data_IF_949584483093
#
_entry.id   IF_949584483093
#
_cell.length_a   1.000
_cell.length_b   1.000
_cell.length_c   1.000
_cell.angle_alpha   90.00
_cell.angle_beta   90.00
_cell.angle_gamma   90.00
#
_symmetry.space_group_name_H-M   'P 1'
#
loop_
_entity.id
_entity.type
_entity.pdbx_description
1 polymer ?
#
# COMPACT_ATOMS: atom_id res chain seq x y z
N UNK A 1 -8.21 5.51 16.72
CA UNK A 1 -7.35 5.42 15.04
C UNK A 1 -6.62 6.97 14.80
N UNK A 2 -5.91 7.00 13.67
CA UNK A 2 -5.43 8.23 12.92
C UNK A 2 -6.24 8.67 12.50
N UNK A 3 -6.71 10.33 12.31
CA UNK A 3 -7.87 10.89 11.34
C UNK A 3 -7.34 10.42 9.80
N UNK A 4 -6.13 10.66 9.80
CA UNK A 4 -6.26 10.08 7.99
C UNK A 4 -6.50 8.96 8.02
N UNK A 5 -6.28 7.86 8.91
CA UNK A 5 -7.02 6.26 8.56
C UNK A 5 -8.48 6.11 8.40
N UNK A 6 -9.29 6.90 9.46
CA UNK A 6 -10.12 7.10 9.40
C UNK A 6 -11.28 7.89 8.13
N UNK A 7 -10.38 8.80 7.63
CA UNK A 7 -10.74 9.91 6.41
C UNK A 7 -10.61 8.70 5.03
N UNK A 8 -9.47 7.97 5.07
CA UNK A 8 -9.60 6.56 3.89
C UNK A 8 -10.47 6.29 4.10
N UNK A 9 -10.99 5.43 4.91
CA UNK A 9 -12.20 4.40 5.49
C UNK A 9 -13.36 5.13 4.99
N UNK A 10 -13.70 5.80 5.40
CA UNK A 10 -14.62 6.81 5.65
C UNK A 10 -15.53 6.95 4.19
N UNK A 11 -14.59 7.45 3.22
CA UNK A 11 -14.52 8.07 1.79
C UNK A 11 -14.50 6.24 1.06
N UNK A 12 -13.69 6.11 1.02
CA UNK A 12 -13.71 4.60 0.73
C UNK A 12 -14.98 4.03 0.66
N UNK A 13 -15.47 3.52 1.93
CA UNK A 13 -16.56 2.77 2.29
C UNK A 13 -17.70 3.76 1.45
N UNK A 14 -17.62 5.16 1.41
CA UNK A 14 -19.09 5.89 0.69
C UNK A 14 -19.16 5.59 -0.44
N UNK A 15 -18.14 5.74 -1.05
CA UNK A 15 -17.84 5.54 -2.18
C UNK A 15 -18.02 4.21 -3.24
N UNK A 16 -18.08 2.97 -2.22
CA UNK A 16 -18.14 1.53 -2.78
C UNK A 16 -19.54 1.79 -2.47
N UNK A 17 -20.41 2.02 -1.31
CA UNK A 17 -21.79 1.87 -0.80
C UNK A 17 -22.58 2.79 -2.41
N UNK A 18 -22.32 3.99 -2.67
CA UNK A 18 -23.10 4.65 -3.60
C UNK A 18 -22.77 3.87 -4.71
N UNK A 19 -21.38 2.92 -5.33
CA UNK A 19 -21.99 2.44 -6.36
C UNK A 19 -22.47 1.01 -6.51
N UNK A 20 -22.42 0.35 -5.51
CA UNK A 20 -22.69 -1.08 -5.27
C UNK A 20 -23.74 -1.68 -4.70
N UNK A 21 -24.44 -0.13 -3.72
CA UNK A 21 -25.46 -0.45 -2.79
C UNK A 21 -26.53 -1.50 -3.19
N UNK A 22 -27.34 -1.60 -4.34
CA UNK A 22 -28.09 -2.35 -5.35
C UNK A 22 -27.89 -3.46 -5.73
N UNK A 23 -26.93 -3.35 -6.18
CA UNK A 23 -25.59 -4.43 -7.17
C UNK A 23 -24.97 -5.54 -6.24
N UNK A 24 -24.82 -5.57 -5.32
CA UNK A 24 -24.02 -6.30 -3.92
C UNK A 24 -24.49 -6.42 -2.85
N UNK A 25 -24.82 -8.35 -2.61
CA UNK A 25 -25.04 -8.67 -1.79
C UNK A 25 -23.91 -9.25 -0.82
N UNK A 26 -22.62 -9.64 -1.43
CA UNK A 26 -21.57 -10.25 -0.77
C UNK A 26 -20.18 -9.24 -1.04
N UNK A 27 -19.52 -8.88 0.23
CA UNK A 27 -18.71 -7.84 -0.47
C UNK A 27 -17.40 -9.15 -0.12
N UNK A 28 -15.78 -8.78 -0.49
CA UNK A 28 -14.93 -9.71 -0.19
C UNK A 28 -13.87 -8.05 0.05
N UNK A 29 -13.07 -8.32 1.05
CA UNK A 29 -12.58 -7.29 1.79
C UNK A 29 -10.62 -8.05 1.56
N UNK A 30 -10.39 -7.62 0.28
CA UNK A 30 -9.11 -7.97 0.27
C UNK A 30 -7.90 -7.29 1.43
N UNK A 31 -7.14 -8.29 2.29
CA UNK A 31 -5.98 -7.27 3.32
C UNK A 31 -6.76 -6.56 4.26
N UNK A 32 -8.09 -6.88 4.61
CA UNK A 32 -8.99 -6.13 5.60
C UNK A 32 -8.32 -5.98 6.99
N UNK A 33 -7.05 -6.32 7.45
CA UNK A 33 -6.04 -5.64 8.44
C UNK A 33 -7.08 -6.24 9.79
N UNK A 34 -7.54 -4.94 9.91
CA UNK A 34 -8.09 -4.82 11.32
C UNK A 34 -9.71 -4.44 11.34
N UNK A 35 -10.17 -5.09 9.89
CA UNK A 35 -11.58 -5.18 10.03
C UNK A 35 -12.41 -3.55 9.96
N UNK A 36 -11.73 -2.45 9.96
CA UNK A 36 -12.66 -1.09 9.88
C UNK A 36 -13.39 -1.39 8.60
N UNK A 37 -12.72 -1.23 7.32
CA UNK A 37 -13.53 -0.90 6.26
C UNK A 37 -14.68 -1.50 5.94
N UNK A 38 -14.74 -2.98 6.69
CA UNK A 38 -15.95 -4.29 6.42
C UNK A 38 -16.74 -3.86 7.48
N UNK A 39 -16.24 -2.91 8.80
CA UNK A 39 -17.42 -2.47 10.05
C UNK A 39 -17.73 -0.97 9.57
N UNK A 40 -17.16 -0.34 8.63
CA UNK A 40 -17.75 1.06 8.05
C UNK A 40 -18.83 0.67 7.04
N UNK A 41 -18.62 -0.52 6.03
CA UNK A 41 -19.19 -1.01 5.14
C UNK A 41 -20.95 -1.13 5.83
N UNK A 42 -20.75 -1.95 6.77
CA UNK A 42 -21.74 -2.33 7.56
C UNK A 42 -22.41 -1.89 7.93
N UNK A 43 -22.01 -0.60 8.68
CA UNK A 43 -22.67 0.35 9.14
C UNK A 43 -23.61 0.98 8.28
N UNK A 44 -22.94 1.40 7.02
CA UNK A 44 -23.96 2.03 5.58
C UNK A 44 -24.96 1.10 5.66
N UNK A 45 -24.97 -0.11 5.24
CA UNK A 45 -25.85 -1.01 5.16
C UNK A 45 -25.80 -2.62 5.47
N UNK A 46 -26.74 -2.90 6.61
CA UNK A 46 -26.77 -4.16 7.50
C UNK A 46 -27.19 -5.40 6.75
N UNK A 47 -27.30 -5.14 5.37
CA UNK A 47 -27.80 -6.44 4.95
C UNK A 47 -26.66 -6.70 4.09
N UNK A 48 -25.10 -6.30 3.99
CA UNK A 48 -24.10 -6.42 3.46
C UNK A 48 -23.88 -7.49 3.90
N UNK A 49 -23.07 -9.11 3.38
CA UNK A 49 -22.50 -9.85 4.02
C UNK A 49 -20.87 -9.66 3.52
N UNK A 50 -19.94 -9.74 4.64
CA UNK A 50 -18.50 -9.27 4.40
C UNK A 50 -17.53 -10.60 4.41
N UNK A 51 -17.11 -10.42 4.03
CA UNK A 51 -15.75 -11.43 4.55
C UNK A 51 -14.54 -10.80 4.14
N UNK A 52 -13.85 -10.63 5.23
CA UNK A 52 -12.65 -10.08 5.33
C UNK A 52 -11.58 -11.54 5.19
N UNK A 53 -10.48 -10.90 4.22
CA UNK A 53 -9.32 -11.64 4.00
C UNK A 53 -7.79 -11.12 4.33
N UNK A 54 -7.36 -11.68 5.44
CA UNK A 54 -5.95 -10.98 5.96
C UNK A 54 -4.92 -12.27 6.09
N UNK A 55 -3.69 -12.13 5.68
CA UNK A 55 -2.37 -12.95 5.61
C UNK A 55 -2.26 -13.11 7.14
N UNK A 56 -1.86 -12.13 8.17
CA UNK A 56 -1.69 -12.15 9.56
C UNK A 56 -2.32 -13.13 10.62
N UNK A 57 -2.32 -13.91 10.44
CA UNK A 57 -3.77 -14.60 11.88
C UNK A 57 -3.28 -13.02 13.18
N UNK A 58 -2.57 -12.81 13.28
CA UNK A 58 -2.75 -12.06 14.69
C UNK A 58 -3.64 -10.63 14.49
N UNK A 59 -3.90 -10.42 13.26
CA UNK A 59 -5.04 -9.44 12.78
C UNK A 59 -6.44 -9.86 12.52
N UNK A 60 -6.20 -10.85 11.61
CA UNK A 60 -7.45 -11.78 11.74
C UNK A 60 -8.48 -11.89 13.16
N UNK A 61 -7.49 -12.60 14.40
CA UNK A 61 -7.89 -12.64 15.54
C UNK A 61 -8.38 -11.17 16.22
N UNK A 62 -7.65 -10.11 16.45
CA UNK A 62 -8.09 -8.78 16.42
C UNK A 62 -9.26 -7.92 15.88
N UNK A 63 -9.55 -8.41 14.83
CA UNK A 63 -10.81 -7.68 13.57
C UNK A 63 -12.05 -8.75 14.41
N UNK A 64 -12.01 -10.25 14.40
CA UNK A 64 -12.62 -10.81 15.34
C UNK A 64 -13.69 -10.22 16.43
N UNK A 65 -12.42 -9.98 17.66
CA UNK A 65 -12.84 -9.98 18.42
C UNK A 65 -13.10 -8.25 18.85
N UNK A 66 -12.94 -7.33 17.61
CA UNK A 66 -13.07 -5.85 17.37
C UNK A 66 -14.53 -5.63 16.88
N UNK A 67 -14.93 -6.94 16.05
CA UNK A 67 -16.29 -6.87 15.41
C UNK A 67 -17.05 -7.53 16.65
N UNK A 68 -16.51 -8.41 17.37
CA UNK A 68 -17.50 -8.94 18.83
C UNK A 68 -18.18 -8.31 19.81
N UNK A 69 -17.18 -6.71 19.52
CA UNK A 69 -17.36 -5.98 20.71
C UNK A 69 -17.87 -4.69 20.23
N UNK A 70 -17.90 -4.08 19.04
CA UNK A 70 -18.86 -3.42 18.70
C UNK A 70 -19.96 -3.75 17.57
N UNK A 71 -20.70 -4.25 17.28
CA UNK A 71 -21.42 -5.44 16.45
C UNK A 71 -22.77 -5.39 17.42
N UNK A 72 -23.73 -5.97 17.19
CA UNK A 72 -24.72 -6.62 18.23
C UNK A 72 -25.03 -8.14 17.62
N UNK A 73 -25.35 -9.05 18.80
CA UNK A 73 -24.86 -10.93 17.96
C UNK A 73 -25.74 -10.93 16.97
N UNK A 74 -26.65 -10.43 16.65
CA UNK A 74 -27.53 -10.39 14.79
C UNK A 74 -26.80 -10.83 13.94
N UNK A 75 -26.05 -9.47 14.20
CA UNK A 75 -24.61 -9.06 13.11
C UNK A 75 -23.31 -9.66 13.02
N UNK A 76 -23.18 -10.19 13.71
CA UNK A 76 -21.90 -11.32 14.22
C UNK A 76 -21.80 -12.21 12.78
N UNK A 77 -23.26 -12.48 11.89
CA UNK A 77 -22.99 -13.50 11.30
C UNK A 77 -23.37 -12.53 9.80
N UNK A 78 -22.73 -11.60 9.68
CA UNK A 78 -22.81 -10.90 8.56
C UNK A 78 -21.05 -10.66 7.88
N UNK A 79 -20.16 -10.90 8.75
CA UNK A 79 -19.06 -10.14 8.64
C UNK A 79 -17.89 -11.86 9.44
N UNK A 80 -17.63 -12.14 8.25
CA UNK A 80 -16.60 -13.24 8.44
C UNK A 80 -15.11 -12.72 8.00
N UNK A 81 -13.88 -12.65 9.05
CA UNK A 81 -13.00 -12.51 9.16
C UNK A 81 -11.68 -14.08 8.89
N UNK A 82 -10.89 -13.59 7.54
CA UNK A 82 -10.29 -15.68 7.12
C UNK A 82 -8.61 -14.76 7.36
N UNK A 83 -8.52 -15.73 7.65
CA UNK A 83 -6.82 -16.19 7.51
C UNK A 83 -6.60 -16.47 6.00
N UNK A 84 -6.34 -15.67 5.25
CA UNK A 84 -5.55 -16.24 4.01
C UNK A 84 -4.81 -15.35 3.17
N UNK A 85 -3.37 -16.15 2.89
CA UNK A 85 -2.63 -14.95 1.63
C UNK A 85 -2.98 -15.08 0.24
N UNK A 86 -3.59 -14.41 -0.35
CA UNK A 86 -4.84 -13.89 -1.30
C UNK A 86 -3.89 -14.06 -2.89
N UNK A 87 -4.09 -14.83 -3.57
CA UNK A 87 -3.35 -14.98 -4.68
C UNK A 87 -4.44 -15.38 -6.07
N UNK A 88 -3.84 -14.99 -7.06
CA UNK A 88 -4.76 -15.27 -8.33
C UNK A 88 -5.20 -16.90 -8.38
N UNK A 89 -4.29 -18.14 -8.27
CA UNK A 89 -4.44 -19.03 -8.27
C UNK A 89 -5.59 -20.15 -7.90
N UNK A 90 -5.83 -21.02 -8.07
CA UNK A 90 -6.89 -22.10 -8.44
C UNK A 90 -7.71 -22.33 -7.32
N UNK A 91 -6.69 -22.69 -6.26
CA UNK A 91 -6.82 -23.36 -5.07
C UNK A 91 -7.12 -22.23 -3.95
N UNK A 92 -6.65 -20.89 -4.04
CA UNK A 92 -7.24 -20.15 -3.46
C UNK A 92 -8.39 -19.33 -3.87
N UNK A 93 -8.57 -18.99 -5.14
CA UNK A 93 -10.20 -18.71 -5.43
C UNK A 93 -11.68 -19.83 -4.83
N UNK A 94 -10.98 -21.35 -4.56
CA UNK A 94 -11.68 -22.07 -4.03
C UNK A 94 -11.57 -21.99 -2.72
N UNK A 95 -10.72 -21.55 -2.21
CA UNK A 95 -11.18 -21.20 -0.77
C UNK A 95 -12.10 -19.96 -0.96
N UNK A 96 -11.64 -18.95 -1.06
CA UNK A 96 -12.37 -18.06 -1.10
C UNK A 96 -14.01 -18.61 -1.21
N UNK A 97 -14.36 -18.84 -2.25
CA UNK A 97 -15.45 -19.31 -2.70
C UNK A 97 -16.44 -20.42 -1.53
N UNK A 98 -15.65 -21.03 -0.98
CA UNK A 98 -15.38 -21.85 0.58
C UNK A 98 -16.07 -20.94 1.98
N UNK A 99 -15.34 -19.83 1.59
CA UNK A 99 -15.53 -19.26 2.44
C UNK A 99 -16.90 -18.19 2.77
N UNK A 100 -16.76 -17.85 1.45
CA UNK A 100 -18.45 -17.06 1.64
C UNK A 100 -19.16 -17.94 1.62
N UNK A 101 -19.52 -19.51 1.15
CA UNK A 101 -20.19 -20.10 1.22
C UNK A 101 -20.89 -20.40 2.94
N UNK A 102 -19.81 -20.66 3.22
CA UNK A 102 -20.21 -20.98 4.80
C UNK A 102 -20.37 -19.69 5.55
N UNK A 103 -20.46 -18.12 5.24
CA UNK A 103 -20.92 -16.71 5.27
C UNK A 103 -22.09 -16.85 4.88
N UNK A 104 -22.93 -17.39 4.02
CA UNK A 104 -23.84 -16.96 3.31
C UNK A 104 -24.96 -18.53 3.92
N UNK A 105 -24.41 -19.49 4.65
CA UNK A 105 -25.12 -20.68 4.99
C UNK A 105 -25.13 -19.82 6.62
N UNK A 106 -24.75 -18.96 7.23
CA UNK A 106 -24.45 -18.47 8.61
C UNK A 106 -25.78 -17.55 8.95
N UNK A 107 -25.69 -17.19 7.43
CA UNK A 107 -27.22 -16.40 7.18
C UNK A 107 -28.45 -16.72 7.20
N UNK A 108 -28.40 -17.68 6.41
CA UNK A 108 -29.36 -18.50 6.02
C UNK A 108 -30.06 -18.38 4.62
N UNK A 109 -29.02 -17.81 3.71
CA UNK A 109 -29.37 -17.47 2.31
C UNK A 109 -29.24 -18.81 1.29
N UNK A 110 -28.82 -19.84 2.18
CA UNK A 110 -28.04 -21.03 1.33
C UNK A 110 -29.25 -22.10 1.40
N UNK A 111 -30.16 -22.95 0.76
CA UNK A 111 -30.73 -23.96 1.40
C UNK A 111 -29.44 -25.07 1.31
N UNK A 112 -29.90 -26.28 1.54
CA UNK A 112 -28.94 -27.92 1.69
C UNK A 112 -28.23 -27.63 -0.06
N UNK A 113 -28.51 -27.19 -1.00
CA UNK A 113 -28.25 -27.18 -2.70
C UNK A 113 -28.01 -26.40 -3.23
N UNK A 114 -28.07 -25.33 -2.52
CA UNK A 114 -28.00 -23.64 -3.00
C UNK A 114 -26.17 -23.53 -3.03
N UNK A 115 -25.41 -23.17 -3.86
CA UNK A 115 -24.01 -22.71 -4.42
C UNK A 115 -23.98 -21.04 -4.10
N UNK A 116 -23.25 -20.51 -3.53
CA UNK A 116 -22.79 -19.06 -3.49
C UNK A 116 -22.49 -18.28 -4.71
N UNK A 117 -22.96 -19.35 -5.66
CA UNK A 117 -23.09 -19.39 -7.77
C UNK A 117 -23.62 -17.78 -8.19
N UNK A 118 -25.01 -17.75 -7.19
CA UNK A 118 -25.58 -16.25 -7.43
C UNK A 118 -25.37 -15.22 -6.50
N UNK A 119 -24.94 -14.83 -6.06
CA UNK A 119 -24.47 -13.97 -4.67
C UNK A 119 -24.04 -12.94 -5.91
N UNK A 120 -24.35 -11.77 -6.14
CA UNK A 120 -23.92 -10.33 -6.34
C UNK A 120 -22.20 -9.91 -5.84
N UNK A 121 -20.95 -9.87 -6.15
CA UNK A 121 -20.37 -9.67 -5.46
C UNK A 121 -19.34 -8.77 -5.82
N UNK A 122 -18.88 -7.78 -4.86
CA UNK A 122 -17.64 -7.35 -5.04
C UNK A 122 -16.66 -7.11 -4.35
N UNK A 123 -15.67 -6.91 -5.34
CA UNK A 123 -13.57 -7.24 -4.19
C UNK A 123 -13.81 -5.89 -4.06
N UNK A 124 -13.06 -5.70 -2.82
CA UNK A 124 -12.38 -3.85 -2.00
C UNK A 124 -11.19 -4.61 -1.38
N UNK A 125 -10.59 -3.32 -1.57
CA UNK A 125 -9.71 -3.07 -0.46
C UNK A 125 -8.27 -2.24 -0.22
N UNK A 126 -8.79 -1.40 0.48
CA UNK A 126 -8.27 -0.16 0.90
C UNK A 126 -6.71 -0.31 1.11
N UNK A 127 -5.63 -0.89 1.08
CA UNK A 127 -4.24 -1.01 0.84
C UNK A 127 -3.91 -1.98 0.46
N UNK A 128 -4.64 -2.74 -1.26
CA UNK A 128 -4.51 -3.42 -1.84
C UNK A 128 -3.19 -3.54 -2.34
N UNK A 129 -2.30 -3.40 -1.77
CA UNK A 129 -0.52 -3.17 -2.02
C UNK A 129 0.21 -4.12 -3.04
N UNK A 130 0.93 -3.56 -3.69
CA UNK A 130 1.99 -4.52 -4.71
C UNK A 130 1.20 -5.87 -5.28
N UNK A 131 1.76 -7.03 -5.21
CA UNK A 131 1.05 -7.91 -6.26
C UNK A 131 -0.78 -8.68 -5.38
N UNK A 132 -0.71 -7.94 -4.28
CA UNK A 132 -2.01 -7.74 -3.85
C UNK A 132 -3.01 -7.37 -5.18
N UNK A 133 -2.92 -6.15 -5.49
CA UNK A 133 -3.61 -5.57 -6.70
C UNK A 133 -3.53 -6.20 -7.97
N UNK A 134 -2.71 -6.73 -7.86
CA UNK A 134 -2.75 -7.81 -9.46
C UNK A 134 -3.19 -9.27 -9.18
N UNK A 135 -3.01 -9.82 -8.19
CA UNK A 135 -4.20 -10.61 -7.43
C UNK A 135 -5.56 -10.12 -7.32
N UNK A 136 -5.86 -9.56 -6.99
CA UNK A 136 -7.38 -8.41 -6.92
C UNK A 136 -7.84 -8.23 -8.23
N UNK A 137 -7.38 -8.10 -9.38
CA UNK A 137 -7.67 -8.05 -10.70
C UNK A 137 -7.87 -8.83 -11.45
N UNK A 138 -6.74 -10.58 -11.07
CA UNK A 138 -6.96 -11.44 -11.68
C UNK A 138 -8.28 -12.50 -10.91
N UNK A 139 -8.49 -12.08 -9.73
CA UNK A 139 -9.67 -12.88 -9.09
C UNK A 139 -10.93 -11.90 -9.57
N UNK A 140 -11.27 -11.03 -9.77
CA UNK A 140 -12.21 -9.80 -10.30
C UNK A 140 -12.33 -10.56 -11.83
N UNK A 141 -11.74 -10.82 -12.55
CA UNK A 141 -11.92 -11.21 -14.18
C UNK A 141 -12.37 -12.38 -13.42
N UNK A 142 -11.12 -13.47 -12.94
CA UNK A 142 -11.61 -14.91 -12.80
C UNK A 142 -13.09 -15.53 -11.97
N UNK A 143 -13.35 -14.99 -11.13
CA UNK A 143 -14.58 -15.32 -10.76
C UNK A 143 -15.54 -14.63 -10.88
N UNK A 144 -17.03 -15.08 -11.74
CA UNK A 144 -17.71 -14.71 -12.50
C UNK A 144 -19.05 -14.16 -11.72
N UNK A 145 -19.22 -14.20 -10.19
CA UNK A 145 -20.02 -13.83 -9.11
C UNK A 145 -19.32 -12.19 -8.88
N UNK A 146 -18.37 -11.63 -9.34
CA UNK A 146 -17.45 -10.80 -9.00
C UNK A 146 -18.02 -9.58 -10.12
N UNK A 147 -18.87 -8.74 -9.91
CA UNK A 147 -19.82 -7.98 -10.45
C UNK A 147 -18.50 -6.32 -10.70
N UNK A 148 -17.72 -5.89 -9.27
CA UNK A 148 -17.10 -4.81 -9.36
C UNK A 148 -16.26 -5.26 -8.53
N UNK A 149 -15.09 -4.01 -8.59
CA UNK A 149 -13.71 -4.61 -7.94
C UNK A 149 -13.25 -2.86 -7.60
N UNK A 150 -13.10 -2.34 -6.12
CA UNK A 150 -12.70 -1.14 -5.43
C UNK A 150 -11.58 -1.49 -4.95
N UNK A 151 -10.12 -0.94 -5.80
CA UNK A 151 -8.82 -1.29 -5.15
C UNK A 151 -8.23 0.01 -5.05
N UNK A 152 -7.31 0.20 -3.80
CA UNK A 152 -6.72 1.74 -3.31
C UNK A 152 -5.00 1.01 -3.00
N UNK A 153 -4.01 0.70 -4.27
CA UNK A 153 -2.83 0.25 -4.57
C UNK A 153 -2.31 1.69 -4.02
N UNK A 154 -0.76 0.92 -2.55
CA UNK A 154 -0.31 2.52 -2.11
C UNK A 154 1.60 1.95 -2.02
N UNK A 155 2.06 0.83 -2.30
CA UNK A 155 3.29 0.39 -2.01
C UNK A 155 3.39 -0.18 -2.91
N UNK A 156 3.35 -0.03 -4.20
CA UNK A 156 4.43 -0.72 -5.26
C UNK A 156 5.95 -0.91 -4.81
N UNK A 157 6.81 -0.12 -4.13
CA UNK A 157 7.91 -0.68 -3.82
C UNK A 157 7.84 -2.32 -3.43
N UNK A 158 7.27 -2.63 -2.90
CA UNK A 158 6.83 -4.53 -2.12
C UNK A 158 6.61 -5.36 -3.24
N UNK A 159 6.47 -5.28 -4.16
CA UNK A 159 6.55 -5.88 -5.44
C UNK A 159 7.53 -7.14 -5.57
N UNK A 160 6.70 -8.15 -5.47
CA UNK A 160 7.62 -9.53 -5.51
C UNK A 160 9.06 -9.16 -6.85
N UNK A 161 10.30 -9.65 -5.89
CA UNK A 161 11.22 -9.69 -7.56
C UNK A 161 11.48 -11.16 -7.61
N UNK A 162 12.04 -11.60 -9.22
CA UNK A 162 12.71 -12.72 -9.94
C UNK A 162 14.25 -12.52 -9.11
N UNK A 163 15.23 -13.82 -9.32
CA UNK A 163 15.72 -14.21 -9.26
C UNK A 163 17.05 -13.27 -9.76
N UNK A 164 17.05 -12.55 -10.69
CA UNK A 164 17.28 -11.73 -11.56
C UNK A 164 17.38 -10.34 -10.68
N UNK A 165 16.71 -9.73 -9.95
CA UNK A 165 16.73 -8.84 -9.11
C UNK A 165 15.34 -8.02 -9.95
N UNK A 166 14.56 -7.98 -11.44
CA UNK A 166 13.43 -7.48 -11.82
C UNK A 166 12.43 -7.70 -11.14
N UNK A 167 11.11 -6.76 -11.64
CA UNK A 167 9.72 -7.01 -10.91
C UNK A 167 9.10 -7.93 -11.75
N UNK A 168 8.35 -9.28 -10.75
CA UNK A 168 7.96 -9.91 -11.25
C UNK A 168 6.38 -9.89 -12.19
N UNK A 169 6.01 -8.62 -11.33
CA UNK A 169 4.52 -8.37 -11.67
C UNK A 169 4.19 -6.93 -12.29
N UNK A 170 5.70 -6.44 -12.53
CA UNK A 170 5.90 -5.15 -13.27
C UNK A 170 6.48 -5.16 -14.70
N UNK A 171 6.81 -4.54 -15.90
CA UNK A 171 5.30 -4.04 -16.66
C UNK A 171 4.37 -5.06 -16.91
N UNK A 172 3.01 -4.75 -16.71
CA UNK A 172 2.05 -5.89 -16.85
C UNK A 172 1.12 -5.41 -18.12
N UNK A 173 1.20 -4.40 -18.47
CA UNK A 173 0.30 -3.89 -20.04
C UNK A 173 1.27 -4.38 -20.89
N UNK A 174 0.26 -4.42 -22.31
CA UNK A 174 1.39 -5.10 -23.48
C UNK A 174 1.79 -3.76 -24.04
N UNK A 175 0.67 -2.88 -23.77
CA UNK A 175 1.37 -1.39 -24.54
C UNK A 175 2.91 -0.88 -23.67
N UNK A 176 3.06 -1.18 -22.15
CA UNK A 176 4.42 -0.58 -21.63
C UNK A 176 5.35 -1.56 -21.84
N UNK A 177 5.45 -2.99 -21.73
CA UNK A 177 6.31 -3.95 -22.67
C UNK A 177 6.99 -3.56 -23.86
N UNK A 178 5.97 -3.22 -24.53
CA UNK A 178 6.29 -2.70 -26.31
C UNK A 178 6.97 -1.49 -26.30
N UNK A 179 6.86 -0.97 -25.55
CA UNK A 179 7.70 1.10 -25.09
C UNK A 179 8.71 0.42 -24.64
N UNK A 180 8.77 -0.54 -23.81
CA UNK A 180 10.34 -0.86 -22.76
C UNK A 180 11.00 -1.63 -24.02
N UNK A 181 10.39 -2.20 -24.58
CA UNK A 181 11.34 -2.99 -25.72
C UNK A 181 11.70 -2.29 -26.89
N UNK A 182 11.26 -1.14 -27.12
CA UNK A 182 12.05 0.13 -27.77
C UNK A 182 12.59 0.86 -27.28
N UNK A 183 13.00 0.72 -26.26
CA UNK A 183 14.18 1.51 -25.55
C UNK A 183 14.94 1.10 -24.33
N UNK A 184 16.22 0.36 -24.41
CA UNK A 184 16.95 -0.40 -23.81
C UNK A 184 17.34 0.70 -22.44
N UNK A 185 17.39 1.90 -22.37
CA UNK A 185 17.83 2.67 -21.24
C UNK A 185 16.34 2.77 -20.29
N UNK A 186 15.40 2.72 -20.53
CA UNK A 186 13.99 2.07 -19.90
C UNK A 186 14.27 0.88 -18.76
N UNK A 187 14.57 1.56 -17.48
CA UNK A 187 14.66 0.76 -16.48
C UNK A 187 13.78 0.84 -15.00
N UNK A 188 12.78 0.22 -14.48
CA UNK A 188 12.02 0.46 -13.48
C UNK A 188 12.66 -0.41 -12.53
N UNK A 189 13.15 0.64 -11.49
CA UNK A 189 13.75 -0.16 -10.28
C UNK A 189 12.84 -0.14 -8.59
N UNK A 190 13.69 -0.07 -7.53
CA UNK A 190 12.41 -0.30 -6.10
C UNK A 190 12.49 1.38 -5.70
N UNK A 191 13.61 1.97 -6.32
CA UNK A 191 14.19 3.67 -6.03
C UNK A 191 12.17 4.72 -6.92
N UNK A 192 12.43 3.60 -8.11
CA UNK A 192 11.18 4.22 -8.98
C UNK A 192 10.07 3.80 -8.46
N UNK A 193 9.70 2.63 -7.58
CA UNK A 193 9.00 2.54 -7.15
C UNK A 193 8.69 2.74 -5.94
N UNK A 194 9.55 2.96 -5.15
CA UNK A 194 9.21 4.15 -3.88
C UNK A 194 8.56 5.29 -4.09
N UNK A 195 9.51 6.02 -4.92
CA UNK A 195 8.98 7.54 -5.57
C UNK A 195 7.45 7.63 -6.07
N UNK A 196 6.65 6.52 -6.79
CA UNK A 196 5.64 6.45 -6.98
C UNK A 196 4.76 6.22 -5.84
N UNK A 197 4.83 5.85 -5.04
CA UNK A 197 4.46 5.72 -3.35
C UNK A 197 4.49 6.67 -2.66
N UNK A 198 5.61 7.39 -2.98
CA UNK A 198 5.55 8.76 -1.96
C UNK A 198 4.35 9.78 -1.80
N UNK A 199 4.94 10.69 -0.74
CA UNK A 199 3.76 11.89 -1.41
C UNK A 199 4.04 12.77 -1.85
N UNK A 200 2.64 13.48 -2.55
CA UNK A 200 2.54 14.38 -3.57
C UNK A 200 3.24 15.58 -3.39
N UNK A 201 3.09 16.76 -4.49
CA UNK A 201 3.74 18.07 -4.95
C UNK A 201 2.61 18.81 -3.73
N UNK A 202 1.73 18.59 -3.28
CA UNK A 202 0.86 18.88 -2.14
C UNK A 202 1.89 19.62 -0.77
N UNK A 203 2.72 18.28 -0.28
CA UNK A 203 3.18 19.21 1.09
C UNK A 203 4.51 20.02 0.51
N UNK A 204 5.00 19.72 -0.57
CA UNK A 204 6.25 20.47 -1.43
C UNK A 204 5.88 22.12 -0.74
N UNK A 205 4.63 22.15 -1.13
CA UNK A 205 4.07 24.02 -1.21
C UNK A 205 3.84 24.17 0.67
N UNK A 206 5.24 24.42 1.11
CA UNK A 206 4.95 24.74 2.75
C UNK A 206 6.50 26.06 3.14
N UNK A 207 6.32 26.22 3.95
CA UNK A 207 7.37 27.43 3.95
C UNK A 207 8.87 26.81 4.22
N UNK A 208 9.68 28.07 3.87
CA UNK A 208 10.93 27.91 4.57
C UNK A 208 11.46 27.39 5.02
N UNK A 209 11.06 27.81 6.60
CA UNK A 209 11.54 26.85 7.52
C UNK A 209 11.53 25.61 7.90
N UNK A 210 9.96 25.20 7.37
CA UNK A 210 9.81 23.70 7.07
C UNK A 210 10.54 22.61 6.23
N UNK A 211 10.94 23.57 4.81
CA UNK A 211 11.91 23.23 3.91
C UNK A 211 13.63 22.95 4.53
N UNK A 212 13.81 24.02 5.53
CA UNK A 212 15.05 23.72 6.24
C UNK A 212 15.45 22.32 6.86
N UNK A 213 14.37 22.62 7.77
CA UNK A 213 14.07 21.36 8.70
C UNK A 213 13.90 20.21 7.91
N UNK A 214 13.34 20.17 6.86
CA UNK A 214 13.13 18.66 5.97
C UNK A 214 14.41 18.21 5.12
N UNK A 215 15.02 19.29 4.68
CA UNK A 215 16.14 19.62 4.35
C UNK A 215 17.41 18.60 5.50
N UNK A 216 17.35 18.81 6.22
CA UNK A 216 18.19 18.57 7.57
C UNK A 216 17.86 17.06 7.95
N UNK A 217 17.09 17.10 8.46
CA UNK A 217 16.32 15.15 8.54
C UNK A 217 16.90 14.91 7.37
N UNK A 218 16.45 14.96 5.86
CA UNK A 218 16.91 14.01 4.78
C UNK A 218 18.35 13.88 4.83
N UNK A 219 19.07 14.95 5.06
CA UNK A 219 20.84 14.78 5.21
C UNK A 219 21.78 14.21 6.00
N UNK A 220 20.36 13.74 7.47
CA UNK A 220 21.21 13.33 8.79
C UNK A 220 20.98 12.00 8.34
N UNK A 221 19.87 11.54 7.80
CA UNK A 221 19.44 10.45 7.17
C UNK A 221 20.23 9.71 6.34
N UNK A 222 20.68 10.41 5.20
CA UNK A 222 21.35 10.03 4.30
C UNK A 222 22.98 9.83 4.57
N UNK A 223 23.44 10.53 5.71
CA UNK A 223 24.58 10.50 6.50
C UNK A 223 24.79 8.92 7.04
N UNK A 224 23.37 9.03 7.89
CA UNK A 224 24.05 7.79 8.77
C UNK A 224 23.70 6.48 7.67
N UNK A 225 23.37 6.35 6.44
CA UNK A 225 23.70 5.43 5.56
C UNK A 225 24.73 5.47 4.71
N UNK A 226 25.42 6.24 4.84
CA UNK A 226 26.56 6.60 4.37
C UNK A 226 28.02 6.67 4.86
N UNK A 227 28.06 6.38 6.33
CA UNK A 227 28.62 5.87 7.03
C UNK A 227 28.90 4.38 7.46
N UNK A 228 27.57 3.42 7.11
CA UNK A 228 27.79 1.87 7.00
C UNK A 228 29.10 1.17 6.47
N UNK A 229 29.64 0.09 7.00
CA UNK A 229 30.30 -0.68 5.72
C UNK A 229 29.62 -1.56 5.02
N UNK A 230 29.87 -2.12 3.84
CA UNK A 230 28.99 -3.19 3.31
C UNK A 230 28.34 -4.04 3.77
N UNK A 231 28.75 -4.79 4.85
CA UNK A 231 27.88 -5.40 6.10
C UNK A 231 27.42 -5.07 7.09
N UNK A 232 26.91 -3.60 6.90
CA UNK A 232 26.14 -3.22 7.98
C UNK A 232 24.84 -2.32 7.29
N UNK A 233 24.05 -2.22 8.31
CA UNK A 233 22.94 -1.53 7.90
C UNK A 233 22.52 -0.26 9.38
N UNK A 234 21.87 0.54 8.86
CA UNK A 234 21.29 1.78 10.31
C UNK A 234 19.86 1.35 10.21
N UNK A 235 19.47 1.83 11.04
CA UNK A 235 17.89 1.85 11.86
C UNK A 235 17.76 2.98 12.88
N UNK A 236 16.49 3.22 12.69
CA UNK A 236 16.00 4.78 13.58
C UNK A 236 15.42 4.00 14.87
N UNK A 237 16.24 4.55 16.15
CA UNK A 237 16.06 4.28 17.10
C UNK A 237 14.47 4.57 17.48
N UNK A 238 14.11 3.57 18.04
CA UNK A 238 12.60 3.79 18.55
C UNK A 238 12.60 4.69 19.89
N UNK A 239 12.83 5.75 20.65
CA UNK A 239 12.60 6.62 21.72
C UNK A 239 11.56 7.60 21.45
N UNK A 240 10.96 7.45 22.21
CA UNK A 240 10.30 8.62 22.43
C UNK A 240 10.90 9.82 22.43
N UNK A 241 11.13 10.47 21.79
CA UNK A 241 12.09 11.82 21.69
C UNK A 241 11.03 13.03 21.72
N UNK A 242 10.33 12.89 22.87
CA UNK A 242 9.68 14.06 23.65
C UNK A 242 10.42 15.76 22.53
N UNK A 243 9.86 16.48 22.08
CA UNK A 243 10.14 17.76 21.92
C UNK A 243 11.50 18.47 22.17
N UNK A 244 12.19 18.86 21.20
CA UNK A 244 13.37 19.82 21.09
C UNK A 244 14.49 20.06 20.38
N UNK A 245 14.53 19.16 19.19
CA UNK A 245 15.44 19.50 18.34
C UNK A 245 15.89 20.55 17.91
N UNK A 246 16.00 21.74 18.65
CA UNK A 246 16.68 22.89 17.70
C UNK A 246 17.82 22.23 16.68
N UNK A 247 17.16 22.17 15.35
CA UNK A 247 18.19 21.37 14.40
C UNK A 247 19.34 22.44 14.09
N UNK A 248 19.99 22.28 14.65
CA UNK A 248 21.41 23.28 14.17
C UNK A 248 21.52 22.79 12.58
N UNK A 249 22.19 23.71 11.98
CA UNK A 249 22.22 22.92 10.01
C UNK A 249 23.45 22.43 10.08
N UNK A 250 24.39 21.98 10.69
CA UNK A 250 25.02 21.09 11.00
C UNK A 250 24.65 19.82 12.01
N UNK A 251 24.21 18.77 11.62
CA UNK A 251 24.51 17.45 12.88
C UNK A 251 25.85 16.84 13.21
N UNK A 252 25.68 17.16 14.47
CA UNK A 252 26.93 16.67 15.19
C UNK A 252 26.86 14.93 15.16
N UNK A 253 28.24 14.52 15.21
CA UNK A 253 28.11 13.30 15.27
C UNK A 253 27.73 12.41 15.83
N UNK A 254 27.47 12.91 17.29
CA UNK A 254 26.96 12.64 18.74
C UNK A 254 25.26 12.62 18.31
N UNK A 255 24.70 13.52 17.20
CA UNK A 255 23.42 13.28 17.08
C UNK A 255 22.80 12.09 16.30
N UNK A 256 24.22 11.69 15.34
CA UNK A 256 23.59 10.22 14.43
C UNK A 256 23.54 9.65 15.10
N UNK A 257 24.49 9.08 16.21
CA UNK A 257 24.62 8.27 16.92
C UNK A 257 23.06 7.95 18.49
N UNK A 258 22.77 9.10 18.77
CA UNK A 258 21.48 9.05 19.43
C UNK A 258 20.04 8.55 18.57
N UNK A 259 20.14 9.19 17.60
CA UNK A 259 19.08 9.31 16.50
C UNK A 259 19.33 7.77 15.69
N UNK A 260 20.20 7.30 15.68
CA UNK A 260 20.64 5.56 14.64
C UNK A 260 21.42 4.75 14.87
N UNK A 261 21.03 3.35 14.70
CA UNK A 261 22.18 2.50 15.85
C UNK A 261 22.47 1.45 14.07
N UNK A 262 23.57 0.80 14.17
CA UNK A 262 23.88 0.24 13.66
C UNK A 262 23.82 -1.65 13.69
N UNK A 263 23.17 -1.98 12.48
CA UNK A 263 23.31 -3.53 12.73
C UNK A 263 23.94 -4.13 11.30
N UNK A 264 24.23 -5.46 12.43
CA UNK A 264 24.29 -6.30 11.17
C UNK A 264 23.62 -6.70 10.13
N UNK A 265 23.98 -6.67 9.22
CA UNK A 265 23.03 -6.87 7.65
C UNK A 265 22.88 -8.45 7.61
N UNK A 266 23.56 -9.54 8.27
CA UNK A 266 23.66 -10.69 7.92
C UNK A 266 22.66 -11.34 9.50
N UNK A 267 23.24 -11.03 10.46
CA UNK A 267 22.40 -11.34 11.57
C UNK A 267 21.72 -10.25 12.54
N UNK A 268 21.38 -9.32 11.80
CA UNK A 268 20.35 -8.29 12.38
C UNK A 268 20.96 -7.62 13.67
N UNK A 269 21.91 -7.96 14.67
CA UNK A 269 22.50 -7.46 15.97
C UNK A 269 22.81 -6.14 16.22
N UNK A 270 22.71 -5.55 16.81
CA UNK A 270 22.94 -4.13 17.30
C UNK A 270 24.53 -4.04 17.03
N UNK A 271 24.92 -3.09 16.41
CA UNK A 271 26.72 -2.98 16.48
C UNK A 271 26.99 -1.52 17.20
N UNK A 272 28.52 -0.92 17.17
CA UNK A 272 28.47 0.06 18.11
C UNK A 272 29.33 0.93 16.72
N UNK A 273 28.89 2.78 16.55
CA UNK A 273 29.39 3.00 15.86
C UNK A 273 31.22 2.81 16.75
N UNK A 274 32.27 3.39 15.24
CA UNK A 274 33.64 3.15 15.49
C UNK A 274 34.38 4.27 14.79
N UNK A 275 35.46 4.09 15.62
CA UNK A 275 36.32 5.40 14.81
C UNK A 275 36.20 5.87 13.24
N UNK A 276 35.92 4.23 12.17
CA UNK A 276 36.15 4.52 10.60
C UNK A 276 34.76 5.41 10.43
N UNK A 277 33.70 5.24 11.28
CA UNK A 277 32.57 5.71 11.06
C UNK A 277 32.46 7.30 11.04
N UNK A 278 33.08 7.38 12.72
CA UNK A 278 33.57 8.98 12.89
C UNK A 278 34.30 9.84 11.65
N UNK A 279 35.71 9.08 11.20
CA UNK A 279 36.42 9.94 10.36
C UNK A 279 35.37 9.82 9.02
N UNK A 280 34.70 9.13 8.63
CA UNK A 280 33.68 9.05 7.25
C UNK A 280 32.46 10.19 7.89
N UNK A 281 32.27 10.70 8.81
CA UNK A 281 31.64 11.77 9.13
C UNK A 281 31.90 12.97 9.10
N UNK A 282 33.40 12.75 9.19
CA UNK A 282 34.28 14.21 9.08
C UNK A 282 34.48 14.58 8.04
N UNK A 283 35.01 13.54 7.09
CA UNK A 283 34.99 13.71 5.26
C UNK A 283 33.98 14.11 4.82
N UNK A 284 32.56 13.17 4.92
CA UNK A 284 31.24 13.92 4.34
C UNK A 284 30.94 15.68 4.95
N UNK A 285 30.88 15.92 6.36
CA UNK A 285 30.68 16.93 6.24
C UNK A 285 31.39 18.03 6.02
N UNK A 286 32.61 17.36 6.15
CA UNK A 286 33.69 18.70 5.75
C UNK A 286 33.53 19.16 4.22
N UNK A 287 33.52 18.36 3.15
CA UNK A 287 32.83 18.11 2.16
C UNK A 287 31.39 18.98 1.12
N UNK A 288 30.68 18.62 2.49
CA UNK A 288 29.12 19.56 2.44
C UNK A 288 28.79 20.32 3.52
N UNK A 289 30.12 21.51 3.42
CA UNK A 289 30.30 22.19 4.81
C UNK A 289 28.84 23.23 4.72
N UNK A 290 28.43 24.03 5.55
CA UNK A 290 27.92 25.30 5.51
C UNK A 290 26.34 25.16 4.97
N UNK A 291 25.74 23.93 5.41
CA UNK A 291 24.84 23.63 5.06
C UNK A 291 24.48 23.28 3.70
N UNK A 292 25.46 23.08 2.82
CA UNK A 292 25.31 22.09 1.33
C UNK A 292 24.46 21.41 1.60
N UNK A 293 24.76 20.00 2.21
CA UNK A 293 24.34 18.96 2.35
C UNK A 293 22.76 18.51 2.75
N UNK A 294 22.37 19.46 3.73
CA UNK A 294 20.56 19.83 3.86
C UNK A 294 20.35 20.58 2.32
N UNK A 295 20.66 21.63 2.10
CA UNK A 295 20.44 22.21 0.80
C UNK A 295 20.38 21.25 -0.48
N UNK A 296 21.06 20.21 -0.58
CA UNK A 296 21.04 19.04 -1.49
C UNK A 296 20.13 18.15 -1.15
N UNK A 297 20.14 17.16 -0.31
CA UNK A 297 18.91 16.49 0.05
C UNK A 297 17.44 17.42 -0.13
N UNK A 298 17.48 18.74 0.52
CA UNK A 298 15.98 19.24 0.06
C UNK A 298 16.04 19.39 -1.13
N UNK A 299 16.66 19.69 -2.24
CA UNK A 299 16.97 19.70 -3.83
C UNK A 299 16.67 18.63 -4.83
N UNK A 300 16.89 17.15 -3.66
CA UNK A 300 16.75 16.06 -4.43
C UNK A 300 15.36 15.66 -3.93
N UNK A 301 14.92 16.15 -2.53
CA UNK A 301 13.29 15.88 -2.29
C UNK A 301 12.57 16.89 -3.37
N UNK A 302 12.70 18.13 -3.83
CA UNK A 302 11.74 18.89 -4.79
C UNK A 302 11.77 17.80 -5.87
N UNK A 303 13.19 17.52 -6.81
CA UNK A 303 13.01 16.78 -7.72
C UNK A 303 11.93 15.65 -7.71
N UNK A 304 12.20 14.67 -6.61
CA UNK A 304 11.20 13.67 -6.24
C UNK A 304 9.90 14.33 -6.11
N UNK A 305 9.73 15.24 -5.70
CA UNK A 305 8.16 15.80 -5.74
C UNK A 305 7.33 16.11 -6.56
N UNK A 306 8.43 16.50 -8.17
CA UNK A 306 8.12 17.35 -9.17
C UNK A 306 8.09 15.85 -10.29
N UNK A 307 8.72 14.71 -9.78
CA UNK A 307 7.90 13.50 -10.68
C UNK A 307 6.92 12.63 -10.46
N UNK A 308 7.41 12.60 -8.91
CA UNK A 308 6.60 11.64 -8.00
C UNK A 308 4.78 11.18 -9.22
N UNK A 309 4.25 11.97 -9.75
CA UNK A 309 3.65 11.70 -10.00
C UNK A 309 3.07 10.82 -11.22
N UNK A 310 4.39 11.25 -12.07
CA UNK A 310 4.47 10.93 -13.12
C UNK A 310 4.98 9.20 -12.92
N UNK A 311 5.53 9.01 -12.06
CA UNK A 311 6.05 7.68 -11.41
C UNK A 311 4.54 7.27 -10.97
N UNK A 312 4.15 7.48 -10.22
CA UNK A 312 2.46 6.56 -10.08
C UNK A 312 1.71 7.00 -11.18
N UNK A 313 1.39 7.85 -12.06
CA UNK A 313 1.13 7.54 -13.40
C UNK A 313 1.04 6.22 -14.51
N UNK A 314 2.62 6.20 -14.29
CA UNK A 314 3.27 4.94 -15.02
C UNK A 314 2.55 3.91 -14.74
N UNK A 315 2.38 3.34 -13.45
CA UNK A 315 2.18 2.06 -13.01
C UNK A 315 1.06 2.17 -12.66
N UNK A 316 0.15 2.97 -12.24
CA UNK A 316 -1.46 2.72 -12.34
C UNK A 316 -2.09 2.84 -14.22
N UNK A 317 -1.80 3.80 -14.87
CA UNK A 317 -1.86 3.51 -16.32
C UNK A 317 -1.73 2.14 -16.70
N UNK A 318 -0.30 1.67 -16.96
CA UNK A 318 -0.04 0.02 -16.75
C UNK A 318 -1.22 -1.12 -16.38
N UNK A 319 -1.52 -0.64 -15.26
CA UNK A 319 -2.98 -1.93 -14.59
C UNK A 319 -4.07 -1.34 -15.25
N UNK A 320 -4.51 -0.48 -15.27
CA UNK A 320 -5.26 -0.24 -16.63
C UNK A 320 -5.23 -0.35 -17.61
N UNK A 321 -4.70 -0.56 -18.56
CA UNK A 321 -4.31 -1.18 -19.54
C UNK A 321 -4.17 -2.50 -19.72
N UNK A 322 -3.52 -3.03 -19.07
CA UNK A 322 -3.35 -4.40 -18.00
C UNK A 322 -4.89 -5.30 -17.95
N UNK A 323 -5.67 -5.04 -17.48
CA UNK A 323 -6.64 -5.41 -17.04
C UNK A 323 -7.72 -5.30 -17.82
N UNK A 324 -7.93 -3.95 -19.01
CA UNK A 324 -8.55 -4.18 -20.52
C UNK A 324 -8.01 -5.03 -21.14
N UNK A 325 -7.02 -4.94 -21.40
CA UNK A 325 -6.12 -5.99 -21.98
C UNK A 325 -6.30 -7.38 -21.87
N UNK A 326 -6.29 -8.34 -20.37
CA UNK A 326 -6.95 -9.34 -20.22
C UNK A 326 -8.73 -10.12 -20.28
N UNK A 327 -9.56 -8.10 -19.86
CA UNK A 327 -10.43 -8.47 -20.57
C UNK A 327 -11.24 -9.04 -21.99
N UNK A 328 -10.15 -8.39 -22.57
CA UNK A 328 -10.50 -8.29 -24.15
C UNK A 328 -10.43 -9.71 -24.32
N UNK A 329 -9.17 -10.59 -23.85
CA UNK A 329 -8.83 -12.20 -23.97
C UNK A 329 -9.80 -12.37 -23.90
N UNK A 330 -10.38 -12.18 -22.68
CA UNK A 330 -11.38 -13.08 -22.12
C UNK A 330 -13.08 -13.44 -22.51
N UNK A 331 -12.44 -12.15 -23.70
CA UNK A 331 -14.18 -11.74 -24.31
C UNK A 331 -15.41 -10.92 -22.91
N UNK A 332 -14.73 -10.29 -22.24
CA UNK A 332 -15.57 -9.64 -21.19
C UNK A 332 -15.53 -8.17 -20.85
N UNK A 333 -16.96 -7.39 -21.23
CA UNK A 333 -17.14 -6.34 -21.10
C UNK A 333 -16.71 -5.72 -20.13
N UNK A 334 -15.83 -4.72 -19.74
CA UNK A 334 -15.20 -4.22 -18.40
C UNK A 334 -15.24 -2.84 -18.86
N UNK A 335 -15.67 -1.89 -17.76
CA UNK A 335 -15.13 -0.77 -17.77
C UNK A 335 -14.15 -0.27 -16.77
N UNK A 336 -12.98 0.06 -17.18
CA UNK A 336 -11.70 0.33 -15.77
C UNK A 336 -11.63 2.03 -15.83
N UNK A 337 -11.33 2.30 -14.71
CA UNK A 337 -11.17 3.37 -14.67
C UNK A 337 -10.68 3.74 -13.25
N UNK A 338 -9.68 5.18 -12.74
CA UNK A 338 -9.34 5.99 -11.28
C UNK A 338 -10.08 6.90 -11.26
N UNK A 339 -10.81 6.76 -10.40
CA UNK A 339 -11.08 7.99 -9.64
C UNK A 339 -10.41 8.66 -8.27
N UNK A 340 -10.00 9.83 -8.37
CA UNK A 340 -9.67 10.29 -6.89
C UNK A 340 -10.60 10.60 -5.90
N UNK A 341 -10.79 10.11 -5.17
CA UNK A 341 -11.41 9.53 -3.63
C UNK A 341 -10.60 10.53 -2.34
N UNK A 342 -9.76 10.59 -2.39
CA UNK A 342 -9.57 11.88 -1.04
C UNK A 342 -8.84 12.88 -1.28
N UNK A 343 -8.38 13.80 -0.31
CA UNK A 343 -7.97 15.65 -0.20
C UNK A 343 -6.35 14.25 -0.61
N UNK A 344 -4.96 14.35 -1.76
CA UNK A 344 -4.09 14.97 -1.57
C UNK A 344 -3.20 15.25 -0.16
N UNK A 345 -3.73 16.32 0.27
CA UNK A 345 -2.84 16.97 1.73
C UNK A 345 -2.78 15.89 2.82
N UNK A 346 -4.22 15.45 2.85
CA UNK A 346 -4.77 14.42 4.05
C UNK A 346 -4.24 12.78 3.73
N UNK A 347 -4.62 12.31 2.76
CA UNK A 347 -3.78 11.22 2.27
C UNK A 347 -3.16 11.24 0.24
N UNK A 348 -2.10 11.28 0.38
CA UNK A 348 -1.76 11.29 -0.56
C UNK A 348 -2.28 10.03 -2.10
N UNK A 349 -2.22 8.89 -1.09
CA UNK A 349 -2.36 7.79 -1.88
C UNK A 349 -4.17 7.74 -2.39
N UNK A 350 -4.61 8.77 -3.06
CA UNK A 350 -6.06 9.26 -3.58
C UNK A 350 -7.01 8.66 -4.30
N UNK A 351 -6.07 7.83 -5.25
CA UNK A 351 -6.97 7.19 -6.14
C UNK A 351 -7.58 5.51 -5.70
N UNK A 352 -8.74 5.52 -6.02
CA UNK A 352 -8.77 4.19 -6.45
C UNK A 352 -8.98 3.15 -7.77
N UNK A 353 -8.81 2.46 -7.86
CA UNK A 353 -9.05 1.79 -9.44
C UNK A 353 -10.58 0.48 -8.83
N UNK A 354 -11.10 1.36 -10.23
CA UNK A 354 -12.72 1.29 -10.37
C UNK A 354 -13.14 -0.12 -11.48
N UNK A 355 -13.28 -1.15 -11.57
CA UNK A 355 -13.38 -2.28 -12.61
C UNK A 355 -14.83 -2.56 -12.45
N UNK A 356 -15.76 -3.06 -13.50
CA UNK A 356 -17.00 -3.01 -13.43
C UNK A 356 -17.47 -3.78 -14.69
N UNK A 357 -17.88 -5.42 -14.73
CA UNK A 357 -18.56 -6.34 -15.84
C UNK A 357 -20.13 -5.03 -16.45
N UNK A 358 -20.12 -5.47 -17.81
CA UNK A 358 -20.79 -4.76 -17.98
C UNK A 358 -22.29 -5.91 -18.67
#
# INVERSE_FOLDING_TARGET
>A
MAPKKQHEIQELAANIHEHCADRTQLIIDLGSGLGYLSEALFKLNDNYMILGLEADEKRVRSARIRSQQLLSPETHLSISYQQLFVTAAENCRSQIEQFATELARSKGLTTKTATTTELSTTLIGLHACADLSINAMLLFLSIPQVQCLHIMPCCYHKLALTERGTFQNFPLSRALRSAMSADEALSFNRPFMRLACQQTNSRWRCDALKHTQHGTQMWTRALASALCDANELVKVKRYNLAQNDSIQNNPLYEYVQQRFQLHSQQTGDPLDWRAVHEQRFAELTGRYSDGKGARLAEALCCLQATIQQLCENVVLYDRLCYLQELAAVQHLSVEVRYEKLFDEKLSPRCRVLIAEKL
#
